data_IF_298604235312
#
_entry.id   IF_298604235312
#
_cell.length_a   1.000
_cell.length_b   1.000
_cell.length_c   1.000
_cell.angle_alpha   90.00
_cell.angle_beta   90.00
_cell.angle_gamma   90.00
#
_symmetry.space_group_name_H-M   'P 1'
#
loop_
_entity.id
_entity.type
_entity.pdbx_description
1 polymer ?
#
# COMPACT_ATOMS: atom_id res chain seq x y z
N UNK A 1 -39.57 -4.56 -20.57
CA UNK A 1 -39.42 -4.61 -19.18
C UNK A 1 -38.09 -4.57 -18.81
N UNK A 2 -37.13 -3.48 -18.60
CA UNK A 2 -35.94 -4.68 -18.06
C UNK A 2 -35.89 -4.74 -16.39
N UNK A 3 -35.42 -6.23 -16.52
CA UNK A 3 -34.88 -6.92 -15.15
C UNK A 3 -34.01 -5.91 -14.54
N UNK A 4 -34.39 -5.24 -13.51
CA UNK A 4 -33.03 -5.19 -12.63
C UNK A 4 -32.66 -6.07 -11.44
N UNK A 5 -31.51 -6.32 -11.59
CA UNK A 5 -31.14 -7.65 -10.68
C UNK A 5 -30.29 -6.67 -9.76
N UNK A 6 -30.75 -6.25 -8.89
CA UNK A 6 -30.16 -6.06 -7.35
C UNK A 6 -28.92 -6.93 -7.16
N UNK A 7 -27.35 -6.59 -7.05
CA UNK A 7 -26.52 -7.75 -6.50
C UNK A 7 -26.53 -7.75 -4.86
N UNK A 8 -26.77 -8.89 -4.14
CA UNK A 8 -27.12 -9.33 -3.06
C UNK A 8 -25.60 -8.83 -2.07
N UNK A 9 -25.91 -7.32 -1.55
CA UNK A 9 -24.92 -6.81 -0.48
C UNK A 9 -25.49 -7.53 0.42
N UNK A 10 -24.90 -8.94 1.06
CA UNK A 10 -25.11 -9.44 2.09
C UNK A 10 -24.24 -8.04 3.52
N UNK A 11 -25.26 -7.64 3.71
CA UNK A 11 -25.22 -6.69 4.79
C UNK A 11 -25.28 -7.72 6.23
N UNK A 12 -24.38 -8.53 6.15
CA UNK A 12 -24.69 -9.78 7.29
C UNK A 12 -23.83 -8.13 8.32
N UNK A 13 -25.36 -8.04 8.92
CA UNK A 13 -25.08 -7.04 10.80
C UNK A 13 -24.57 -8.17 11.73
N UNK A 14 -23.48 -9.22 11.30
CA UNK A 14 -22.58 -9.55 12.13
C UNK A 14 -21.55 -8.86 12.44
N UNK A 15 -21.91 -8.21 13.51
CA UNK A 15 -20.53 -7.36 13.98
C UNK A 15 -19.88 -8.59 14.87
N UNK A 16 -19.45 -9.54 14.28
CA UNK A 16 -18.18 -10.11 15.40
C UNK A 16 -17.37 -9.25 15.19
N UNK A 17 -17.84 -9.18 17.08
CA UNK A 17 -16.98 -8.22 18.26
C UNK A 17 -16.07 -8.98 17.90
N UNK A 18 -14.64 -8.03 17.57
CA UNK A 18 -13.53 -8.91 17.67
C UNK A 18 -12.86 -8.80 18.93
N UNK A 19 -13.02 -9.80 19.52
CA UNK A 19 -12.59 -10.12 20.96
C UNK A 19 -11.05 -9.70 20.68
N UNK A 20 -10.58 -9.31 21.59
CA UNK A 20 -9.55 -8.46 22.01
C UNK A 20 -8.28 -9.33 21.96
N UNK A 21 -7.74 -10.06 20.97
CA UNK A 21 -6.86 -11.08 20.75
C UNK A 21 -6.53 -11.45 19.73
N UNK A 22 -7.51 -11.78 18.64
CA UNK A 22 -7.46 -12.71 17.16
C UNK A 22 -7.95 -12.03 15.89
N UNK A 23 -7.20 -10.99 15.34
CA UNK A 23 -7.77 -10.63 14.08
C UNK A 23 -7.87 -11.92 13.19
N UNK A 24 -8.93 -12.44 13.06
CA UNK A 24 -9.10 -13.72 11.36
C UNK A 24 -8.71 -12.92 11.23
N UNK A 25 -7.66 -13.48 10.10
CA UNK A 25 -7.22 -13.50 8.66
C UNK A 25 -7.88 -14.39 7.30
N UNK A 26 -9.16 -14.78 7.55
CA UNK A 26 -10.25 -15.00 6.84
C UNK A 26 -11.17 -13.69 6.64
N UNK A 27 -11.09 -12.77 7.51
CA UNK A 27 -12.09 -11.49 7.41
C UNK A 27 -12.13 -10.74 6.09
N UNK A 28 -13.11 -10.91 5.53
CA UNK A 28 -13.07 -9.68 3.89
C UNK A 28 -13.73 -8.95 4.56
N UNK A 29 -12.72 -7.64 4.11
CA UNK A 29 -13.55 -6.05 4.11
C UNK A 29 -13.58 -5.55 3.75
N UNK A 30 -14.70 -4.29 3.89
CA UNK A 30 -14.85 -3.27 2.52
C UNK A 30 -14.37 -1.86 2.67
N UNK A 31 -14.18 -1.12 2.34
CA UNK A 31 -13.99 0.14 2.54
C UNK A 31 -14.33 1.00 3.67
N UNK A 32 -13.80 1.46 4.21
CA UNK A 32 -14.57 2.23 5.48
C UNK A 32 -15.23 1.16 6.93
N UNK A 33 -14.80 -0.32 6.24
CA UNK A 33 -15.37 -0.81 7.88
C UNK A 33 -13.99 -0.68 9.02
N UNK A 34 -14.34 -1.27 10.32
CA UNK A 34 -13.45 -1.10 11.27
C UNK A 34 -12.76 -2.11 11.33
N UNK A 35 -11.72 -2.43 11.70
CA UNK A 35 -10.86 -3.56 11.53
C UNK A 35 -10.31 -3.38 13.55
N UNK A 36 -10.03 -2.72 13.82
CA UNK A 36 -9.80 -2.35 15.49
C UNK A 36 -10.18 -1.49 16.09
N UNK A 37 -11.00 -1.67 16.95
CA UNK A 37 -11.65 -0.21 17.93
C UNK A 37 -9.78 -0.36 19.08
N UNK A 38 -9.69 0.60 18.62
CA UNK A 38 -9.05 1.67 19.54
C UNK A 38 -8.70 1.41 20.83
N UNK A 39 -7.51 0.64 21.52
CA UNK A 39 -7.28 -0.33 22.49
C UNK A 39 -5.92 -1.23 21.84
N UNK A 40 -6.02 -1.82 20.69
CA UNK A 40 -4.84 -2.69 20.25
C UNK A 40 -3.30 -1.78 19.95
N UNK A 41 -1.89 -1.94 20.00
CA UNK A 41 -1.03 -1.04 19.61
C UNK A 41 -0.40 -1.83 18.44
N UNK A 42 -1.69 -1.62 17.70
CA UNK A 42 -1.57 -2.10 16.32
C UNK A 42 -0.95 -1.25 15.07
N UNK A 43 -0.02 -1.56 14.01
CA UNK A 43 1.09 -0.38 13.38
C UNK A 43 -0.35 -0.67 12.13
N UNK A 44 -0.40 0.68 11.75
CA UNK A 44 -1.25 0.41 10.35
C UNK A 44 0.12 0.56 8.98
N UNK A 45 -0.59 -0.87 8.28
CA UNK A 45 0.19 -1.23 6.92
C UNK A 45 -0.40 -0.83 5.51
N UNK A 46 -0.27 -1.11 4.89
CA UNK A 46 -0.89 -0.93 3.29
C UNK A 46 -2.02 -1.17 3.48
N UNK A 47 -3.43 -0.50 3.08
CA UNK A 47 -4.95 -0.19 3.07
C UNK A 47 -5.23 -0.33 4.43
N UNK A 48 -5.10 0.15 5.18
CA UNK A 48 -5.36 0.69 6.50
C UNK A 48 -4.71 1.97 6.54
N UNK A 49 -6.00 2.84 7.58
CA UNK A 49 -5.56 3.94 8.08
C UNK A 49 -6.25 4.43 9.63
N UNK A 50 -5.77 5.26 10.36
CA UNK A 50 -6.44 5.28 11.84
C UNK A 50 -6.96 6.73 11.53
N UNK A 51 -8.59 6.95 11.51
CA UNK A 51 -8.70 8.32 11.61
C UNK A 51 -8.64 8.98 12.58
N UNK A 52 -8.26 10.37 12.32
CA UNK A 52 -7.30 10.87 13.62
C UNK A 52 -8.83 12.00 14.01
N UNK A 53 -9.64 11.91 13.34
CA UNK A 53 -10.69 13.29 13.59
C UNK A 53 -11.43 13.71 14.23
N UNK A 54 -11.15 12.52 15.65
CA UNK A 54 -12.11 12.82 17.04
C UNK A 54 -10.94 13.25 17.85
N UNK A 55 -10.01 13.05 17.53
CA UNK A 55 -8.88 14.20 18.52
C UNK A 55 -9.30 15.64 18.84
N UNK A 56 -10.00 16.14 18.07
CA UNK A 56 -10.63 17.43 17.88
C UNK A 56 -12.21 18.00 18.02
N UNK A 57 -12.68 17.32 18.84
CA UNK A 57 -13.93 17.50 19.22
C UNK A 57 -13.59 17.95 20.50
N UNK A 58 -13.64 19.59 20.94
CA UNK A 58 -13.11 19.74 22.15
C UNK A 58 -13.92 18.94 23.33
N UNK A 59 -13.41 18.46 24.32
CA UNK A 59 -14.23 17.82 25.27
C UNK A 59 -14.97 19.39 25.89
N UNK A 60 -16.41 19.53 26.20
CA UNK A 60 -17.47 20.19 26.52
C UNK A 60 -16.50 20.75 27.82
N UNK A 61 -15.59 21.82 28.16
CA UNK A 61 -15.17 22.27 29.38
C UNK A 61 -16.20 22.49 30.19
N UNK A 62 -15.97 21.59 31.58
CA UNK A 62 -16.57 22.29 32.59
C UNK A 62 -15.21 22.45 33.35
N UNK A 63 -15.15 23.57 33.39
CA UNK A 63 -13.85 24.29 33.79
C UNK A 63 -13.31 24.04 35.49
N UNK A 64 -12.40 23.05 35.89
CA UNK A 64 -12.11 23.63 36.63
C UNK A 64 -10.15 23.00 36.69
N UNK A 65 -9.16 23.78 37.43
CA UNK A 65 -8.04 24.10 36.77
C UNK A 65 -6.71 23.24 37.17
N UNK A 66 -5.65 22.74 36.57
CA UNK A 66 -4.72 22.59 37.17
C UNK A 66 -3.46 21.01 36.62
N UNK A 67 -2.83 22.27 35.76
CA UNK A 67 -1.71 21.52 35.33
C UNK A 67 -1.25 21.49 33.71
N UNK A 68 -0.34 22.29 33.30
CA UNK A 68 0.76 22.38 32.12
C UNK A 68 1.34 21.09 32.28
N UNK A 69 1.03 19.72 31.85
CA UNK A 69 1.64 18.55 31.15
C UNK A 69 1.10 18.83 29.58
N UNK A 70 2.32 19.23 29.10
CA UNK A 70 2.54 18.71 27.13
C UNK A 70 2.53 17.43 27.06
N UNK A 71 1.20 16.78 27.16
CA UNK A 71 0.71 15.84 27.13
C UNK A 71 0.85 15.70 25.35
N UNK A 72 1.77 14.53 25.21
CA UNK A 72 2.02 13.98 23.71
C UNK A 72 0.22 13.43 24.10
N UNK A 73 -0.31 13.58 22.97
CA UNK A 73 -1.81 13.25 22.30
C UNK A 73 -1.88 11.48 22.51
N UNK A 74 -1.71 11.06 23.94
CA UNK A 74 -2.58 9.56 24.22
C UNK A 74 -3.14 8.90 22.66
N UNK A 75 -2.86 8.68 22.03
CA UNK A 75 -3.00 7.88 20.79
C UNK A 75 -3.62 6.72 21.00
N UNK A 76 -4.31 6.88 22.38
CA UNK A 76 -4.70 5.29 22.38
C UNK A 76 -6.46 5.06 22.53
N UNK A 77 -7.07 5.83 21.38
CA UNK A 77 -7.94 5.57 20.92
C UNK A 77 -8.56 5.32 19.64
N UNK A 78 -7.40 5.64 18.88
CA UNK A 78 -7.53 5.74 17.15
C UNK A 78 -7.75 4.56 16.52
N UNK A 79 -9.63 4.66 16.05
CA UNK A 79 -10.40 3.57 15.64
C UNK A 79 -9.28 3.35 13.83
N UNK A 80 -8.99 2.19 13.54
CA UNK A 80 -8.47 1.49 12.47
C UNK A 80 -9.47 1.03 11.64
N UNK A 81 -9.57 1.52 10.09
CA UNK A 81 -10.51 1.56 9.02
C UNK A 81 -9.91 0.85 7.76
N UNK A 82 -10.52 -0.25 7.24
CA UNK A 82 -9.92 -0.35 6.21
C UNK A 82 -9.98 0.80 5.33
N UNK A 83 -9.06 1.21 3.96
CA UNK A 83 -9.20 2.05 3.00
C UNK A 83 -9.57 0.71 1.73
N UNK A 84 -9.23 -0.31 1.28
CA UNK A 84 -9.52 -1.52 0.23
C UNK A 84 -10.36 -2.12 0.93
N UNK A 85 -11.04 -3.07 -0.14
CA UNK A 85 -11.80 -3.99 0.01
C UNK A 85 -10.88 -4.95 0.05
N UNK A 86 -10.94 -6.10 0.47
CA UNK A 86 -9.72 -7.28 0.91
C UNK A 86 -9.96 -8.19 2.13
N UNK A 87 -8.93 -8.73 1.91
CA UNK A 87 -8.42 -9.82 2.79
C UNK A 87 -7.68 -9.21 4.29
N UNK A 88 -7.86 -9.18 5.63
CA UNK A 88 -6.95 -8.83 6.50
C UNK A 88 -6.27 -9.33 6.88
N UNK A 89 -5.00 -9.07 6.44
CA UNK A 89 -3.51 -9.95 6.96
C UNK A 89 -2.97 -9.60 8.71
N UNK A 90 -2.62 -9.88 9.37
CA UNK A 90 -2.03 -9.72 10.73
C UNK A 90 -0.68 -10.21 10.71
N UNK A 91 0.07 -8.92 10.85
CA UNK A 91 1.30 -9.86 10.76
C UNK A 91 2.21 -9.38 11.90
N UNK A 92 2.79 -9.86 13.22
CA UNK A 92 2.70 -10.09 14.09
C UNK A 92 1.65 -8.43 15.26
N UNK A 93 2.33 -7.33 14.94
CA UNK A 93 1.60 -6.10 15.26
C UNK A 93 1.08 -5.05 13.96
N UNK A 94 1.49 -5.68 12.59
CA UNK A 94 0.91 -4.92 11.20
C UNK A 94 -0.28 -5.55 11.21
N UNK A 95 -1.01 -4.42 10.34
CA UNK A 95 -2.02 -5.04 9.70
C UNK A 95 -2.01 -4.14 9.00
N UNK A 96 -2.27 -5.21 7.78
CA UNK A 96 -2.65 -4.75 6.73
C UNK A 96 -4.15 -5.34 5.83
N UNK A 97 -4.33 -4.53 4.86
CA UNK A 97 -5.18 -5.44 3.96
C UNK A 97 -4.76 -5.80 2.21
N UNK A 98 -5.01 -6.70 2.17
CA UNK A 98 -4.86 -7.75 0.74
C UNK A 98 -5.49 -7.27 -0.50
N UNK A 99 -5.67 -6.49 -1.33
CA UNK A 99 -6.73 -6.72 -2.03
C UNK A 99 -6.85 -7.63 -2.86
N UNK A 100 -8.05 -7.68 -3.48
CA UNK A 100 -8.76 -9.05 -4.34
C UNK A 100 -8.04 -8.62 -5.68
N UNK A 101 -7.43 -7.67 -6.17
CA UNK A 101 -7.00 -6.91 -7.27
C UNK A 101 -6.35 -5.83 -7.58
N UNK A 102 -5.16 -5.61 -7.62
CA UNK A 102 -3.94 -4.90 -7.43
C UNK A 102 -3.12 -4.68 -8.70
N UNK A 103 -2.15 -3.69 -8.77
CA UNK A 103 -0.91 -3.82 -10.33
C UNK A 103 -0.28 -4.23 -9.36
N UNK A 104 1.33 -5.06 -10.19
CA UNK A 104 2.46 -4.99 -9.56
C UNK A 104 2.74 -4.23 -8.75
N UNK A 105 3.61 -4.51 -7.52
CA UNK A 105 4.29 -3.87 -5.98
C UNK A 105 5.42 -4.62 -6.55
N UNK A 106 6.30 -3.72 -6.53
CA UNK A 106 8.08 -4.24 -7.19
C UNK A 106 8.56 -4.80 -5.92
N UNK A 107 8.72 -6.05 -5.67
CA UNK A 107 9.88 -6.49 -4.39
C UNK A 107 11.16 -6.79 -4.48
N UNK A 108 12.24 -6.87 -3.81
CA UNK A 108 13.71 -6.95 -3.93
C UNK A 108 13.88 -8.18 -4.31
N UNK A 109 14.66 -8.10 -5.27
CA UNK A 109 15.16 -10.03 -5.68
C UNK A 109 13.79 -10.71 -6.75
N UNK A 110 13.00 -10.00 -6.60
CA UNK A 110 11.85 -10.34 -8.01
C UNK A 110 12.75 -10.26 -9.75
N UNK A 111 12.28 -11.48 -10.34
CA UNK A 111 12.68 -11.68 -11.37
C UNK A 111 11.29 -11.31 -12.47
N UNK A 112 11.30 -10.13 -13.07
CA UNK A 112 10.14 -9.68 -14.08
C UNK A 112 10.80 -9.57 -15.35
N UNK A 113 9.36 -9.52 -16.28
CA UNK A 113 9.77 -9.26 -17.95
C UNK A 113 8.52 -8.51 -17.83
N UNK A 114 9.16 -7.28 -18.48
CA UNK A 114 8.75 -5.65 -19.45
C UNK A 114 8.82 -6.07 -20.56
N UNK A 115 8.16 -5.00 -21.03
CA UNK A 115 8.47 -4.54 -22.90
C UNK A 115 8.91 -2.79 -22.54
N UNK A 116 10.13 -2.81 -23.07
CA UNK A 116 10.48 -1.44 -23.21
C UNK A 116 9.36 -0.57 -24.14
N UNK A 117 9.11 0.64 -23.29
CA UNK A 117 8.47 2.02 -24.30
C UNK A 117 9.31 2.72 -24.92
N UNK A 118 10.21 3.62 -23.91
CA UNK A 118 11.42 4.01 -24.83
C UNK A 118 12.42 4.57 -23.85
N UNK A 119 13.59 4.81 -24.81
CA UNK A 119 14.85 5.22 -24.55
C UNK A 119 15.19 6.29 -24.48
N UNK A 120 15.67 6.81 -22.67
CA UNK A 120 15.85 8.10 -22.26
C UNK A 120 17.44 8.42 -22.23
N UNK A 121 18.18 9.32 -21.66
CA UNK A 121 19.59 9.34 -21.44
C UNK A 121 19.81 8.24 -20.40
N UNK A 122 21.06 7.33 -20.77
CA UNK A 122 21.57 6.71 -19.29
C UNK A 122 20.60 5.23 -19.32
N UNK A 123 18.99 5.10 -19.61
CA UNK A 123 18.11 4.62 -19.51
C UNK A 123 17.36 4.16 -19.89
N UNK A 124 16.61 2.90 -19.68
CA UNK A 124 15.59 2.31 -20.79
C UNK A 124 14.36 2.50 -19.79
N UNK A 125 12.94 3.16 -20.26
CA UNK A 125 11.91 3.10 -19.45
C UNK A 125 11.38 1.59 -19.73
N UNK A 126 10.79 0.63 -18.89
CA UNK A 126 10.35 -0.56 -18.91
C UNK A 126 8.94 -0.67 -18.63
N UNK A 127 8.08 -0.78 -19.46
CA UNK A 127 6.29 -1.75 -19.03
C UNK A 127 6.35 -3.00 -18.11
N UNK A 128 6.29 -2.58 -16.84
CA UNK A 128 6.18 -3.95 -15.71
C UNK A 128 4.43 -4.17 -15.24
N UNK A 129 3.69 -3.01 -15.93
CA UNK A 129 1.97 -3.60 -15.57
C UNK A 129 2.11 -3.06 -14.06
N UNK A 130 2.83 -1.90 -13.72
CA UNK A 130 2.67 -1.27 -12.29
C UNK A 130 2.20 -0.12 -11.97
N UNK A 131 2.55 0.81 -11.07
CA UNK A 131 1.70 1.82 -10.97
C UNK A 131 3.04 3.17 -11.65
N UNK A 132 4.11 2.93 -11.86
CA UNK A 132 4.83 3.47 -12.19
C UNK A 132 6.09 2.84 -13.21
N UNK A 133 6.33 3.56 -14.75
CA UNK A 133 7.05 2.80 -15.34
C UNK A 133 8.37 2.43 -14.63
N UNK A 134 8.84 1.02 -14.92
CA UNK A 134 10.52 0.85 -14.30
C UNK A 134 11.20 1.38 -14.85
N UNK A 135 12.33 2.10 -14.34
CA UNK A 135 13.54 2.39 -14.84
C UNK A 135 14.77 1.40 -15.12
N UNK A 136 14.98 1.01 -16.21
CA UNK A 136 16.46 0.28 -16.44
C UNK A 136 17.71 0.98 -16.93
N UNK A 137 18.60 1.17 -15.87
CA UNK A 137 20.00 2.21 -16.19
C UNK A 137 21.21 1.18 -17.41
N UNK A 138 21.59 2.15 -17.90
CA UNK A 138 23.01 1.56 -18.58
C UNK A 138 23.59 0.81 -18.10
N UNK A 139 23.78 1.21 -16.92
CA UNK A 139 24.66 0.46 -15.74
C UNK A 139 24.53 -0.79 -15.31
N UNK A 140 23.37 -1.29 -15.61
CA UNK A 140 22.38 -2.15 -14.96
C UNK A 140 22.66 -3.84 -15.91
N UNK A 141 22.95 -3.31 -17.52
CA UNK A 141 22.50 -4.24 -18.30
C UNK A 141 24.30 -4.76 -19.23
N UNK A 142 23.99 -6.05 -19.10
CA UNK A 142 25.12 -6.31 -20.41
C UNK A 142 25.53 -6.37 -21.67
N UNK A 143 26.25 -5.30 -21.78
CA UNK A 143 26.08 -4.93 -23.67
C UNK A 143 26.47 -6.06 -24.64
N UNK A 144 26.03 -6.12 -25.60
CA UNK A 144 26.70 -7.03 -26.84
C UNK A 144 28.74 -6.98 -26.37
N UNK A 145 29.34 -8.02 -26.57
CA UNK A 145 30.86 -8.40 -26.42
C UNK A 145 30.57 -8.78 -25.46
N UNK A 146 30.10 -9.03 -24.28
CA UNK A 146 29.93 -9.85 -22.89
C UNK A 146 31.76 -9.28 -22.07
N UNK A 147 31.86 -8.03 -22.68
CA UNK A 147 33.36 -7.52 -22.05
C UNK A 147 32.81 -6.79 -20.85
N UNK A 148 33.42 -6.84 -19.79
CA UNK A 148 33.28 -6.11 -18.62
C UNK A 148 34.40 -4.78 -18.21
N UNK A 149 33.60 -3.80 -19.34
CA UNK A 149 33.98 -2.42 -18.77
C UNK A 149 33.68 -1.12 -18.64
N UNK A 150 34.23 -0.88 -18.48
CA UNK A 150 33.44 1.27 -18.16
C UNK A 150 32.69 1.35 -19.17
N UNK A 151 31.31 2.13 -19.16
CA UNK A 151 30.36 2.35 -20.15
C UNK A 151 31.05 3.58 -20.76
N UNK A 152 31.12 4.17 -21.74
CA UNK A 152 31.13 5.43 -21.92
C UNK A 152 30.15 6.21 -23.03
N UNK A 153 30.40 7.39 -23.22
CA UNK A 153 29.74 7.92 -23.52
C UNK A 153 29.16 7.50 -25.34
N UNK A 154 29.92 6.47 -26.10
CA UNK A 154 29.64 6.02 -27.22
C UNK A 154 28.13 4.83 -27.00
N UNK A 155 28.07 4.28 -25.78
CA UNK A 155 27.36 3.17 -25.30
C UNK A 155 25.89 4.02 -25.50
N UNK A 156 26.00 5.39 -24.69
CA UNK A 156 24.70 6.20 -24.46
C UNK A 156 24.41 6.03 -26.11
N UNK A 157 24.99 6.76 -26.96
CA UNK A 157 24.79 7.29 -28.29
C UNK A 157 23.94 5.78 -28.90
N UNK A 158 24.66 4.77 -28.57
CA UNK A 158 24.42 3.59 -29.34
C UNK A 158 23.15 2.49 -28.47
N UNK A 159 22.44 3.14 -27.71
CA UNK A 159 21.50 2.30 -26.81
C UNK A 159 20.23 1.39 -27.43
N UNK A 160 19.54 2.63 -28.70
CA UNK A 160 18.37 2.05 -29.41
C UNK A 160 19.36 0.76 -30.61
N UNK A 161 20.40 0.49 -30.45
CA UNK A 161 20.77 -0.34 -31.33
C UNK A 161 21.04 -1.56 -30.43
N UNK A 162 21.24 -1.50 -29.22
CA UNK A 162 21.20 -2.99 -28.08
C UNK A 162 19.85 -3.54 -27.59
N UNK A 163 18.94 -2.38 -27.69
CA UNK A 163 17.33 -3.12 -27.29
C UNK A 163 16.55 -2.39 -27.66
N UNK A 164 15.83 -2.59 -28.62
CA UNK A 164 14.86 -2.26 -29.95
C UNK A 164 13.26 -2.19 -29.11
N UNK A 165 12.15 -1.15 -29.23
CA UNK A 165 11.28 -0.87 -28.68
C UNK A 165 10.62 -1.22 -29.55
#
# INVERSE_FOLDING_TARGET
>A
MPIFMRPAVSVLSSFSKISSGSIDTRDVVVPGQLISFAGDNLITGHGTFRNVDKINTPKTFTDQEGSLELSIPECQNLQMRASLAGRVKAVNKLVYVEPLKARYSGNIGETIVGRIIEVEQRRWRVDVNSFQVANLSLANVKLPGGEMRRKSEDDERAMRSYIKV
#
